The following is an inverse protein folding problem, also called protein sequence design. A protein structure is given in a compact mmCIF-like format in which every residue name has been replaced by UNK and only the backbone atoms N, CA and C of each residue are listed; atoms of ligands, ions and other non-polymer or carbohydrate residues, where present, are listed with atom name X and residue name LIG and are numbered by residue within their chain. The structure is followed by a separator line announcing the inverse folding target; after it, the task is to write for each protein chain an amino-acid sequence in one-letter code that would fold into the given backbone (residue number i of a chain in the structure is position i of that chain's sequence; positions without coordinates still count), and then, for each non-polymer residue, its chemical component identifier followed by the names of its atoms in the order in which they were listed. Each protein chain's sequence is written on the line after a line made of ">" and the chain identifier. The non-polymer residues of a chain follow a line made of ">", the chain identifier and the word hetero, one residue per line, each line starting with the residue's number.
data_IF_590353964303
#
_entry.id   IF_590353964303
#
_cell.length_a   1.000
_cell.length_b   1.000
_cell.length_c   1.000
_cell.angle_alpha   90.00
_cell.angle_beta   90.00
_cell.angle_gamma   90.00
#
_symmetry.space_group_name_H-M   'P 1'
#
loop_
_entity.id
_entity.type
_entity.pdbx_description
1 polymer ?
#
# COMPACT_ATOMS: atom_id res chain seq x y z
N UNK A 1 8.95 59.92 -12.12
CA UNK A 1 8.82 59.34 -10.30
C UNK A 1 7.56 58.66 -10.32
N UNK A 2 7.16 57.55 -9.69
CA UNK A 2 8.17 56.79 -9.04
C UNK A 2 7.69 55.86 -8.58
N UNK A 3 7.27 53.87 -8.65
CA UNK A 3 7.11 53.17 -7.56
C UNK A 3 7.35 52.05 -8.30
N UNK A 4 8.71 51.69 -7.51
CA UNK A 4 8.95 50.05 -7.83
C UNK A 4 8.17 49.75 -6.39
N UNK A 5 7.44 48.38 -6.93
CA UNK A 5 6.65 47.26 -5.87
C UNK A 5 7.95 46.06 -5.89
N UNK A 6 8.23 45.98 -4.73
CA UNK A 6 9.46 44.34 -4.40
C UNK A 6 8.47 43.41 -4.39
N UNK A 7 8.64 42.67 -5.29
CA UNK A 7 8.02 41.07 -5.47
C UNK A 7 8.09 40.34 -4.21
N UNK A 8 7.10 39.25 -3.95
CA UNK A 8 6.86 38.96 -2.71
C UNK A 8 7.84 37.85 -2.37
N UNK A 9 7.98 37.25 -1.04
CA UNK A 9 8.74 35.78 -0.77
C UNK A 9 7.47 35.07 -1.43
N UNK A 10 7.68 34.10 -1.68
CA UNK A 10 6.93 32.58 -1.83
C UNK A 10 7.73 31.85 -1.54
N UNK A 11 7.73 30.95 -0.19
CA UNK A 11 8.23 29.71 0.62
C UNK A 11 7.55 28.75 -0.65
N UNK A 12 8.80 27.94 -0.96
CA UNK A 12 8.09 26.72 -1.67
C UNK A 12 7.53 25.65 -1.48
N UNK A 13 6.63 25.40 -1.18
CA UNK A 13 6.15 24.13 -0.98
C UNK A 13 5.58 23.29 -1.48
N UNK A 14 5.85 22.67 -2.84
CA UNK A 14 5.47 21.89 -4.04
C UNK A 14 4.59 20.85 -3.24
N UNK A 15 3.04 20.92 -3.59
CA UNK A 15 2.30 20.07 -3.06
C UNK A 15 1.77 19.54 -4.87
N UNK A 16 2.75 18.54 -5.01
CA UNK A 16 2.08 17.65 -6.12
C UNK A 16 1.25 16.36 -5.25
N UNK A 17 -0.18 16.75 -6.13
CA UNK A 17 -0.51 15.81 -5.02
C UNK A 17 -2.83 15.54 -5.50
N UNK A 18 -2.97 16.94 -6.70
CA UNK A 18 -4.43 17.18 -6.74
C UNK A 18 -4.96 17.14 -8.17
N UNK A 19 -4.17 16.98 -9.00
CA UNK A 19 -4.27 16.78 -10.15
C UNK A 19 -4.77 15.98 -11.54
N UNK A 20 -4.79 14.61 -10.50
CA UNK A 20 -5.66 13.80 -11.65
C UNK A 20 -6.46 12.54 -10.39
N UNK A 21 -7.72 13.28 -10.45
CA UNK A 21 -9.04 12.33 -10.66
C UNK A 21 -10.06 13.14 -10.84
N UNK A 22 -10.46 12.54 -12.20
CA UNK A 22 -11.42 13.24 -12.93
C UNK A 22 -11.91 11.81 -13.57
N UNK A 23 -12.49 11.03 -13.32
CA UNK A 23 -13.38 9.70 -13.79
C UNK A 23 -14.45 9.71 -12.91
N UNK A 24 -15.49 9.94 -13.06
CA UNK A 24 -16.88 9.43 -12.54
C UNK A 24 -17.21 8.34 -13.31
N UNK A 25 -16.83 7.18 -12.55
CA UNK A 25 -17.10 5.84 -12.20
C UNK A 25 -17.76 4.94 -11.09
N UNK A 26 -18.91 5.25 -11.12
CA UNK A 26 -19.92 4.63 -9.99
C UNK A 26 -19.35 3.58 -9.32
N UNK A 27 -19.02 3.35 -7.62
CA UNK A 27 -18.89 2.86 -6.73
C UNK A 27 -19.66 3.41 -5.06
N UNK A 28 -21.25 4.29 -5.48
CA UNK A 28 -21.61 4.15 -4.16
C UNK A 28 -22.42 2.62 -4.18
N UNK A 29 -21.83 2.24 -2.74
CA UNK A 29 -21.91 1.90 -1.44
C UNK A 29 -21.16 0.84 -0.62
N UNK A 30 -20.64 1.06 0.10
CA UNK A 30 -20.43 0.05 1.29
C UNK A 30 -19.39 1.07 2.41
N UNK A 31 -19.89 1.93 2.83
CA UNK A 31 -18.82 3.05 3.71
C UNK A 31 -19.22 2.49 5.09
N UNK A 32 -20.14 2.26 5.48
CA UNK A 32 -20.65 1.80 6.91
C UNK A 32 -20.00 0.60 7.76
N UNK A 33 -19.99 -0.20 6.49
CA UNK A 33 -19.13 -1.68 7.23
C UNK A 33 -17.69 -1.96 7.16
N UNK A 34 -17.23 -0.91 6.63
CA UNK A 34 -16.14 -0.93 6.82
C UNK A 34 -15.10 0.07 7.72
N UNK A 35 -16.09 0.85 8.31
CA UNK A 35 -15.62 1.78 9.68
C UNK A 35 -14.49 1.66 10.34
N UNK A 36 -13.45 1.62 10.40
CA UNK A 36 -12.21 1.19 11.28
C UNK A 36 -11.65 -0.09 10.89
N UNK A 37 -11.79 -0.53 10.01
CA UNK A 37 -11.16 -1.26 9.28
C UNK A 37 -10.14 -0.77 8.31
N UNK A 38 -9.36 -1.53 7.71
CA UNK A 38 -7.86 -0.97 6.86
C UNK A 38 -7.62 -2.17 6.23
N UNK A 39 -6.92 -1.82 4.53
CA UNK A 39 -6.24 -2.79 3.77
C UNK A 39 -4.78 -2.73 4.08
N UNK A 40 -4.06 -4.16 4.72
CA UNK A 40 -2.82 -4.07 4.22
C UNK A 40 -2.73 -5.30 2.80
N UNK A 41 -2.15 -3.97 1.53
CA UNK A 41 -1.70 -4.29 0.14
C UNK A 41 -0.56 -5.31 0.48
N UNK A 42 -0.71 -6.54 -0.04
CA UNK A 42 0.62 -7.43 0.14
C UNK A 42 1.00 -7.13 -1.68
N UNK A 43 2.12 -7.11 -1.48
CA UNK A 43 3.43 -6.75 -2.91
C UNK A 43 3.44 -8.31 -3.59
N UNK A 44 3.44 -8.34 -4.46
CA UNK A 44 4.06 -9.44 -5.35
C UNK A 44 5.43 -10.00 -5.07
N UNK A 45 5.50 -11.64 -4.26
CA UNK A 45 6.95 -12.24 -4.09
C UNK A 45 6.96 -11.99 -2.79
N UNK A 46 5.70 -11.90 -1.61
CA UNK A 46 6.05 -12.25 -0.33
C UNK A 46 5.45 -13.59 0.01
N UNK A 47 6.19 -14.59 0.88
CA UNK A 47 6.42 -15.81 1.07
C UNK A 47 4.74 -16.09 1.69
N UNK A 48 4.06 -17.11 1.31
CA UNK A 48 3.12 -17.83 1.52
C UNK A 48 3.25 -18.17 3.22
N UNK A 49 4.27 -18.71 3.86
CA UNK A 49 4.52 -18.62 5.61
C UNK A 49 4.14 -17.33 6.28
N UNK A 50 5.08 -16.42 5.30
CA UNK A 50 4.89 -14.87 5.97
C UNK A 50 3.45 -14.76 6.05
N UNK A 51 2.36 -14.63 5.16
CA UNK A 51 0.87 -14.36 5.24
C UNK A 51 0.43 -15.19 6.23
N UNK A 52 0.69 -16.37 5.98
CA UNK A 52 -0.38 -17.28 7.22
C UNK A 52 0.73 -17.16 8.79
N UNK A 53 1.59 -16.67 8.70
CA UNK A 53 1.99 -16.14 10.51
C UNK A 53 1.07 -14.82 10.69
N UNK A 54 1.13 -14.23 9.42
CA UNK A 54 0.29 -12.71 9.97
C UNK A 54 -0.76 -12.43 10.30
N UNK A 55 -1.34 -13.75 9.68
CA UNK A 55 -2.73 -13.46 9.73
C UNK A 55 -3.33 -14.34 11.11
N UNK A 56 -2.54 -14.96 11.69
CA UNK A 56 -2.45 -15.88 12.72
C UNK A 56 -2.29 -14.99 13.82
N UNK A 57 -0.84 -14.05 13.39
CA UNK A 57 -0.81 -13.70 15.12
C UNK A 57 -1.33 -11.64 15.21
N UNK A 58 -2.32 -11.83 13.95
CA UNK A 58 -2.81 -10.19 13.80
C UNK A 58 -4.43 -10.36 13.85
N UNK A 59 -4.74 -11.45 14.02
CA UNK A 59 -6.04 -11.72 13.69
C UNK A 59 -6.86 -11.03 12.25
N UNK A 60 -5.88 -11.42 11.45
CA UNK A 60 -6.62 -10.52 9.84
C UNK A 60 -7.30 -11.77 8.95
N UNK A 61 -8.03 -10.71 8.76
CA UNK A 61 -8.75 -11.46 7.35
C UNK A 61 -8.10 -11.28 6.06
N UNK A 62 -7.90 -12.24 5.40
CA UNK A 62 -7.59 -12.28 3.64
C UNK A 62 -8.56 -11.91 3.01
N UNK A 63 -8.20 -10.90 2.05
CA UNK A 63 -9.30 -10.79 0.89
C UNK A 63 -8.53 -9.99 -0.14
N UNK A 64 -9.29 -9.83 -1.13
CA UNK A 64 -9.15 -9.54 -2.64
C UNK A 64 -9.28 -8.00 -3.22
N UNK A 65 -8.54 -7.09 -3.44
CA UNK A 65 -9.22 -5.82 -4.08
C UNK A 65 -8.78 -5.43 -5.43
N UNK A 66 -9.94 -5.21 -6.38
CA UNK A 66 -9.49 -4.68 -7.56
C UNK A 66 -8.20 -2.96 -7.07
N UNK A 67 -7.76 -2.94 -7.54
CA UNK A 67 -6.68 -1.73 -7.45
C UNK A 67 -6.00 -1.58 -8.78
N UNK A 68 -6.00 -0.13 -9.26
CA UNK A 68 -5.60 0.56 -10.09
C UNK A 68 -4.01 0.43 -9.86
N UNK A 69 -3.14 -0.20 -11.04
CA UNK A 69 -1.69 0.08 -10.79
C UNK A 69 -0.74 0.21 -11.99
N UNK A 70 0.36 0.73 -12.31
CA UNK A 70 1.19 1.15 -13.39
C UNK A 70 1.84 -0.02 -13.83
N UNK A 71 2.08 -0.62 -14.62
CA UNK A 71 2.88 -1.38 -15.38
C UNK A 71 4.22 -0.78 -15.89
N UNK A 72 5.12 -2.29 -15.94
CA UNK A 72 6.29 -1.51 -16.48
C UNK A 72 6.58 -0.56 -17.85
N UNK A 73 5.66 -0.60 -18.74
CA UNK A 73 5.18 0.22 -19.75
C UNK A 73 4.67 1.37 -18.93
N UNK A 74 4.63 1.95 -18.02
CA UNK A 74 3.65 3.00 -17.42
C UNK A 74 1.93 3.22 -17.49
N UNK A 75 1.44 2.37 -18.63
CA UNK A 75 0.08 1.93 -18.49
C UNK A 75 -0.33 1.51 -17.26
N UNK A 76 -1.58 2.76 -16.89
CA UNK A 76 -2.51 1.78 -15.47
C UNK A 76 -3.48 0.54 -16.48
N UNK A 77 -3.47 -0.38 -15.59
CA UNK A 77 -3.80 -1.88 -15.57
C UNK A 77 -4.74 -1.72 -14.09
N UNK A 78 -6.10 -2.08 -14.32
CA UNK A 78 -7.01 -2.69 -13.24
C UNK A 78 -6.09 -4.39 -12.33
N UNK A 79 -5.92 -4.63 -11.33
CA UNK A 79 -5.79 -5.66 -10.89
C UNK A 79 -5.78 -6.12 -9.57
N UNK A 80 -6.52 -7.43 -9.45
CA UNK A 80 -7.13 -8.42 -8.53
C UNK A 80 -5.53 -8.47 -7.42
N UNK A 81 -5.20 -7.52 -6.19
CA UNK A 81 -4.58 -7.99 -5.39
C UNK A 81 -4.99 -8.59 -4.34
N UNK A 82 -4.05 -9.55 -3.19
CA UNK A 82 -4.59 -10.13 -2.02
C UNK A 82 -3.95 -8.86 -0.95
N UNK A 83 -5.03 -8.96 0.11
CA UNK A 83 -5.08 -7.89 1.10
C UNK A 83 -5.11 -8.35 2.49
N UNK A 84 -4.31 -8.13 3.26
CA UNK A 84 -5.42 -8.45 4.58
C UNK A 84 -5.73 -7.31 5.35
N UNK A 85 -7.12 -8.00 6.14
CA UNK A 85 -7.96 -6.72 6.26
C UNK A 85 -8.06 -6.85 8.19
N UNK A 86 -7.80 -5.64 8.93
CA UNK A 86 -8.00 -5.66 10.30
C UNK A 86 -8.31 -4.50 10.39
N UNK A 87 -7.87 -3.62 12.18
CA UNK A 87 -8.21 -2.61 12.64
C UNK A 87 -6.50 -2.22 12.15
N UNK A 88 -6.77 -0.88 13.00
CA UNK A 88 -5.96 0.08 12.31
C UNK A 88 -4.28 -0.73 13.28
N UNK A 89 -4.52 -0.52 13.89
CA UNK A 89 -3.28 -1.23 15.00
C UNK A 89 -2.57 -2.39 14.55
N UNK A 90 -3.52 -3.28 13.96
CA UNK A 90 -3.31 -4.66 13.77
C UNK A 90 -2.64 -4.63 12.52
N UNK A 91 -3.40 -4.02 11.56
CA UNK A 91 -2.74 -3.85 10.50
C UNK A 91 -1.13 -2.90 10.10
N UNK A 92 -1.20 -1.86 10.98
CA UNK A 92 0.32 -1.43 11.28
C UNK A 92 1.28 -2.34 11.87
N UNK A 93 1.01 -2.71 12.84
CA UNK A 93 1.82 -4.35 13.38
C UNK A 93 2.05 -5.29 12.34
N UNK A 94 1.39 -5.48 11.72
CA UNK A 94 1.72 -6.60 10.54
C UNK A 94 2.69 -6.31 9.47
N UNK A 95 2.29 -4.91 9.16
CA UNK A 95 2.54 -3.91 7.51
C UNK A 95 4.62 -4.13 8.58
N UNK A 96 4.87 -3.80 9.85
CA UNK A 96 5.90 -3.60 10.37
C UNK A 96 6.86 -5.41 10.82
N UNK A 97 6.32 -6.24 10.86
CA UNK A 97 6.43 -7.38 10.93
C UNK A 97 6.64 -8.18 9.55
N UNK A 98 5.71 -7.65 8.95
CA UNK A 98 5.91 -8.50 7.40
C UNK A 98 7.20 -7.58 6.75
N UNK A 99 7.76 -6.13 6.63
CA UNK A 99 8.81 -5.99 6.16
C UNK A 99 9.74 -5.96 7.14
N UNK A 100 10.21 -6.63 8.80
CA UNK A 100 11.17 -7.40 9.24
C UNK A 100 11.58 -8.86 8.73
N UNK A 101 9.86 -9.22 8.60
CA UNK A 101 10.49 -10.98 8.16
C UNK A 101 11.24 -11.23 6.58
N UNK A 102 10.66 -9.98 5.66
CA UNK A 102 10.96 -10.13 4.41
C UNK A 102 12.57 -9.41 4.38
N UNK A 103 12.81 -8.49 5.10
CA UNK A 103 14.48 -8.14 5.55
C UNK A 103 15.08 -9.06 5.60
N UNK A 104 15.02 -10.24 6.81
CA UNK A 104 15.97 -11.28 7.47
C UNK A 104 15.01 -12.58 6.94
N UNK A 105 14.66 -12.73 5.30
CA UNK A 105 14.16 -13.72 4.94
C UNK A 105 15.62 -14.61 4.20
N UNK A 106 16.43 -13.79 3.82
CA UNK A 106 17.81 -14.41 3.45
C UNK A 106 18.30 -15.38 4.63
N UNK A 107 17.89 -15.24 6.21
CA UNK A 107 18.66 -15.98 6.71
C UNK A 107 17.80 -17.07 7.33
N UNK A 108 16.62 -17.34 6.99
CA UNK A 108 15.85 -18.19 6.80
C UNK A 108 15.06 -19.11 5.57
N UNK A 109 15.20 -18.13 4.40
CA UNK A 109 14.94 -18.86 2.96
C UNK A 109 16.42 -19.70 2.63
N UNK A 110 16.87 -20.75 3.10
CA UNK A 110 17.76 -21.75 2.49
C UNK A 110 17.19 -22.37 1.41
N UNK A 111 17.02 -21.88 0.42
CA UNK A 111 16.15 -22.70 -0.64
C UNK A 111 16.77 -23.81 -1.24
N UNK A 112 15.98 -25.08 -0.91
CA UNK A 112 16.65 -26.49 -0.85
C UNK A 112 17.14 -26.74 -2.55
N UNK A 113 17.25 -26.08 -3.79
CA UNK A 113 17.75 -26.04 -4.72
C UNK A 113 18.94 -25.38 -4.86
N UNK A 114 19.10 -24.93 -4.06
CA UNK A 114 20.91 -24.19 -3.97
C UNK A 114 21.42 -24.88 -2.99
N UNK A 115 22.50 -25.55 -3.87
CA UNK A 115 23.54 -26.38 -3.21
C UNK A 115 24.51 -25.21 -2.53
N UNK A 116 25.04 -25.00 -1.52
CA UNK A 116 26.19 -24.40 -0.85
C UNK A 116 27.66 -25.07 -1.71
#
# INVERSE_FOLDING_TARGET
>A
MSEIESKEQTDENIYIGDEYAEDEGQGEKQTNELEGLFDLLLPPGIPESIIVDLVEEFDLEVTMRLVKTSNENGAIEEREVLVLRGDQDSVNNAHDQMINRMRNLSEDFKSPWVKD
#
